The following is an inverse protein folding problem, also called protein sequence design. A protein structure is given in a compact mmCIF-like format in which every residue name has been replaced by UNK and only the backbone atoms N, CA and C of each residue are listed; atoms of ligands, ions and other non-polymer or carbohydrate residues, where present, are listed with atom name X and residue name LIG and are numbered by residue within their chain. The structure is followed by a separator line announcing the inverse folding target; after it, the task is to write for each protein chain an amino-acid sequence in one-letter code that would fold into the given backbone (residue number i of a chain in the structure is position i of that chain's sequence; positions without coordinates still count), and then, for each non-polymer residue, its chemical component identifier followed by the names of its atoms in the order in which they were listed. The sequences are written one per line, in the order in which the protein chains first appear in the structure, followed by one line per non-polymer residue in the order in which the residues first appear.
data_IF_859607950195
#
_entry.id   IF_859607950195
#
_cell.length_a   1.000
_cell.length_b   1.000
_cell.length_c   1.000
_cell.angle_alpha   90.00
_cell.angle_beta   90.00
_cell.angle_gamma   90.00
#
_symmetry.space_group_name_H-M   'P 1'
#
loop_
_entity.id
_entity.type
_entity.pdbx_description
1 polymer ?
#
# COMPACT_ATOMS: atom_id res chain seq x y z
N UNK A 1 -36.75 -41.24 34.26
CA UNK A 1 -36.69 -40.48 32.95
C UNK A 1 -36.49 -38.87 33.17
N UNK A 2 -35.13 -38.87 33.03
CA UNK A 2 -34.57 -37.29 33.40
C UNK A 2 -34.09 -36.84 32.13
N UNK A 3 -35.29 -35.59 31.98
CA UNK A 3 -34.94 -34.88 30.44
C UNK A 3 -33.43 -34.01 30.73
N UNK A 4 -32.23 -34.13 30.32
CA UNK A 4 -31.48 -32.96 30.55
C UNK A 4 -31.42 -32.31 29.19
N UNK A 5 -31.84 -30.82 29.33
CA UNK A 5 -32.56 -30.13 28.63
C UNK A 5 -30.91 -29.27 28.06
N UNK A 6 -30.28 -29.46 27.68
CA UNK A 6 -29.03 -28.48 27.57
C UNK A 6 -29.51 -27.76 26.04
N UNK A 7 -29.70 -26.39 26.33
CA UNK A 7 -30.49 -25.47 24.96
C UNK A 7 -28.74 -24.92 24.49
N UNK A 8 -28.90 -25.10 23.81
CA UNK A 8 -27.66 -24.45 22.46
C UNK A 8 -27.78 -22.95 22.87
N UNK A 9 -27.08 -22.86 23.66
CA UNK A 9 -26.50 -21.34 24.13
C UNK A 9 -25.07 -21.08 24.77
N UNK A 10 -23.68 -19.87 24.09
CA UNK A 10 -22.62 -19.84 24.66
C UNK A 10 -22.84 -19.10 26.03
N UNK A 11 -22.91 -19.57 26.87
CA UNK A 11 -23.24 -19.23 28.00
C UNK A 11 -21.52 -18.34 28.53
N UNK A 12 -21.01 -17.34 27.92
CA UNK A 12 -20.48 -16.29 28.37
C UNK A 12 -20.93 -15.51 29.73
N UNK A 13 -20.12 -16.35 30.76
CA UNK A 13 -20.55 -15.84 32.61
C UNK A 13 -19.33 -14.59 32.47
N UNK A 14 -20.52 -13.26 32.51
CA UNK A 14 -19.76 -11.83 32.63
C UNK A 14 -18.68 -11.58 33.62
N UNK A 15 -17.47 -11.52 33.43
CA UNK A 15 -16.18 -11.47 34.42
C UNK A 15 -16.37 -10.13 34.98
N UNK A 16 -16.51 -10.63 36.53
CA UNK A 16 -16.55 -9.50 37.41
C UNK A 16 -15.42 -8.40 36.73
N UNK A 17 -15.80 -6.94 37.10
CA UNK A 17 -14.29 -6.41 36.91
C UNK A 17 -13.66 -6.12 38.22
N UNK A 18 -12.71 -7.30 38.87
CA UNK A 18 -11.38 -6.33 39.16
C UNK A 18 -10.75 -5.36 39.23
N UNK A 19 -11.38 -3.99 40.09
CA UNK A 19 -10.50 -3.18 40.14
C UNK A 19 -9.04 -2.81 40.62
N UNK A 20 -8.50 -2.98 39.85
CA UNK A 20 -6.58 -3.34 39.82
C UNK A 20 -6.32 -1.65 40.32
N UNK A 21 -6.23 -1.42 40.92
CA UNK A 21 -5.62 -0.24 41.39
C UNK A 21 -4.13 -0.46 41.31
N UNK A 22 -3.55 0.67 40.71
CA UNK A 22 -2.27 1.48 40.52
C UNK A 22 -1.46 1.64 41.91
N UNK A 23 -0.53 1.29 42.37
CA UNK A 23 0.23 2.32 42.99
C UNK A 23 1.06 3.34 42.32
N UNK A 24 0.37 4.31 42.86
CA UNK A 24 1.31 5.67 42.42
C UNK A 24 2.55 5.89 43.23
N UNK A 25 3.51 5.91 42.62
CA UNK A 25 4.76 6.03 43.15
C UNK A 25 4.90 7.27 43.47
N UNK A 26 4.33 8.00 44.78
CA UNK A 26 5.03 8.87 45.83
C UNK A 26 6.41 9.01 46.01
N UNK A 27 7.28 10.12 45.37
CA UNK A 27 8.30 10.55 46.05
C UNK A 27 8.24 10.83 47.43
N UNK A 28 7.97 10.24 48.62
CA UNK A 28 8.00 11.03 49.84
C UNK A 28 9.18 11.63 49.69
N UNK A 29 9.05 13.16 49.83
CA UNK A 29 9.79 14.22 50.13
C UNK A 29 10.50 14.43 51.61
N UNK A 30 10.79 13.87 51.94
CA UNK A 30 11.65 13.39 53.84
C UNK A 30 12.80 13.29 53.33
N UNK A 31 13.61 14.12 53.21
CA UNK A 31 15.45 13.83 53.50
C UNK A 31 15.42 15.57 54.01
N UNK A 32 15.48 15.06 55.19
CA UNK A 32 15.98 16.31 56.42
C UNK A 32 16.64 16.64 55.76
N UNK A 33 16.91 18.18 55.92
CA UNK A 33 18.01 19.65 55.44
C UNK A 33 18.33 19.10 57.04
N UNK A 34 19.53 18.53 57.05
CA UNK A 34 20.83 18.72 57.96
C UNK A 34 21.39 19.66 57.04
N UNK A 35 21.78 21.46 57.58
CA UNK A 35 22.04 22.19 57.55
C UNK A 35 23.75 21.63 57.87
N UNK A 36 24.63 20.99 57.42
CA UNK A 36 26.01 21.12 57.74
C UNK A 36 26.75 21.83 55.99
N UNK A 37 26.79 22.77 56.16
CA UNK A 37 27.92 23.66 55.21
C UNK A 37 29.59 22.95 55.57
N UNK A 38 30.05 22.33 54.05
CA UNK A 38 30.89 21.67 54.20
C UNK A 38 32.00 23.04 53.93
N UNK A 39 32.73 23.19 54.62
CA UNK A 39 33.99 24.21 54.69
C UNK A 39 34.33 24.38 53.01
N UNK A 40 33.84 25.58 52.73
CA UNK A 40 34.66 25.87 51.43
C UNK A 40 36.36 25.96 51.30
N UNK A 41 37.28 25.56 52.20
CA UNK A 41 38.80 25.40 51.74
C UNK A 41 38.99 25.48 50.68
N UNK A 42 39.33 26.61 50.44
CA UNK A 42 39.90 27.03 48.91
C UNK A 42 41.10 26.08 48.61
N UNK A 43 40.64 25.09 47.66
CA UNK A 43 41.78 24.55 47.88
C UNK A 43 42.57 25.48 46.44
N UNK A 44 43.84 26.13 46.78
CA UNK A 44 44.75 26.14 45.87
C UNK A 44 45.18 25.77 44.64
N UNK A 45 44.73 26.54 43.55
CA UNK A 45 44.35 26.14 42.10
C UNK A 45 46.29 25.41 41.49
N UNK A 46 46.78 24.51 41.96
CA UNK A 46 47.37 23.40 41.44
C UNK A 46 47.18 23.68 40.27
N UNK A 47 47.16 24.52 39.29
CA UNK A 47 47.01 24.62 38.00
C UNK A 47 47.68 23.03 37.06
N UNK A 48 47.15 21.80 37.61
CA UNK A 48 48.13 20.67 36.13
C UNK A 48 47.75 21.62 34.85
N UNK A 49 48.55 22.20 34.40
CA UNK A 49 48.39 22.28 32.71
C UNK A 49 49.06 20.98 32.06
N UNK A 50 48.21 20.58 31.78
CA UNK A 50 47.91 18.90 31.20
C UNK A 50 48.07 20.24 29.68
N UNK A 51 49.23 19.50 29.03
CA UNK A 51 49.70 19.73 27.47
C UNK A 51 48.22 19.40 26.87
N UNK A 52 47.64 20.12 26.26
CA UNK A 52 46.13 20.37 24.92
C UNK A 52 47.21 19.52 24.06
N UNK A 53 46.94 18.45 23.94
CA UNK A 53 47.56 17.27 22.90
C UNK A 53 46.45 17.14 22.25
N UNK A 54 46.56 18.56 20.67
CA UNK A 54 45.76 18.69 19.82
C UNK A 54 45.80 17.59 18.93
N UNK A 55 44.93 16.56 19.63
CA UNK A 55 44.79 15.54 18.78
C UNK A 55 44.11 15.61 17.52
N UNK A 56 44.41 15.61 16.34
CA UNK A 56 43.85 15.62 14.94
C UNK A 56 42.50 14.90 15.26
N UNK A 57 41.27 14.98 15.82
CA UNK A 57 39.97 14.55 15.68
C UNK A 57 39.50 14.93 14.33
N UNK A 58 39.31 13.51 13.65
CA UNK A 58 38.24 13.41 13.05
C UNK A 58 37.25 14.51 12.29
N UNK A 59 36.62 15.42 11.66
CA UNK A 59 35.78 16.19 11.49
C UNK A 59 34.35 15.65 11.38
N UNK A 60 34.36 14.40 10.92
CA UNK A 60 33.11 13.54 10.99
C UNK A 60 32.84 13.33 12.90
N UNK A 61 33.36 13.52 13.53
CA UNK A 61 32.68 13.34 14.91
C UNK A 61 31.84 14.30 15.62
N UNK A 62 32.12 15.67 15.07
CA UNK A 62 31.05 16.82 14.97
C UNK A 62 29.62 16.56 14.21
N UNK A 63 29.57 15.78 13.27
CA UNK A 63 28.79 15.35 12.32
C UNK A 63 27.18 14.82 12.83
N UNK A 64 27.22 14.89 14.17
CA UNK A 64 25.25 14.43 14.49
C UNK A 64 24.24 14.55 13.97
N UNK A 65 24.25 16.15 14.08
CA UNK A 65 23.15 16.46 13.27
C UNK A 65 22.70 16.03 11.70
N UNK A 66 23.61 15.95 11.28
CA UNK A 66 23.86 15.36 10.04
C UNK A 66 23.45 14.34 9.50
N UNK A 67 23.70 13.15 10.20
CA UNK A 67 23.71 11.61 10.18
C UNK A 67 22.34 11.70 10.88
N UNK A 68 21.87 12.03 11.85
CA UNK A 68 20.45 12.33 12.02
C UNK A 68 19.76 12.46 11.31
N UNK A 69 19.81 13.61 10.62
CA UNK A 69 19.10 14.01 9.52
C UNK A 69 19.18 13.28 8.27
N UNK A 70 19.71 12.38 7.37
CA UNK A 70 19.82 11.44 6.58
C UNK A 70 19.07 10.26 6.88
N UNK A 71 18.74 9.38 8.47
CA UNK A 71 18.15 8.71 9.19
C UNK A 71 16.85 9.37 8.75
N UNK A 72 16.33 10.50 9.49
CA UNK A 72 14.96 11.14 9.43
C UNK A 72 14.47 11.45 7.70
N UNK A 73 15.58 11.74 6.70
CA UNK A 73 14.92 11.61 5.05
C UNK A 73 14.37 10.61 4.93
N UNK A 74 15.67 9.31 5.34
CA UNK A 74 14.82 7.66 5.03
C UNK A 74 13.32 7.21 5.67
N UNK A 75 13.10 7.61 6.40
CA UNK A 75 11.93 7.62 7.39
C UNK A 75 10.58 8.28 6.95
N UNK A 76 11.01 9.42 6.52
CA UNK A 76 9.94 10.66 5.50
C UNK A 76 9.40 10.21 4.56
N UNK A 77 10.56 9.54 3.81
CA UNK A 77 10.37 8.48 2.68
C UNK A 77 9.42 7.57 2.70
N UNK A 78 10.15 6.99 3.81
CA UNK A 78 8.60 5.87 3.67
C UNK A 78 7.83 6.28 4.39
N UNK A 79 7.49 6.99 5.31
CA UNK A 79 5.92 7.46 5.26
C UNK A 79 5.37 7.83 4.31
N UNK A 80 5.94 8.76 3.60
CA UNK A 80 5.52 9.66 1.54
C UNK A 80 4.69 7.96 1.18
N UNK A 81 5.70 6.95 1.02
CA UNK A 81 5.25 5.86 0.35
C UNK A 81 4.43 4.85 1.13
N UNK A 82 4.24 5.08 2.16
CA UNK A 82 2.91 4.02 2.89
C UNK A 82 1.67 5.38 2.58
N UNK A 83 1.76 6.65 2.80
CA UNK A 83 0.59 7.47 2.64
C UNK A 83 0.09 7.26 0.87
N UNK A 84 0.84 7.03 0.01
CA UNK A 84 0.35 6.80 -1.58
C UNK A 84 0.22 5.23 -1.72
N UNK A 85 0.63 4.73 -1.10
CA UNK A 85 -0.15 3.08 -1.29
C UNK A 85 -1.64 3.25 -0.87
N UNK A 86 -1.73 3.90 1.15
CA UNK A 86 -3.02 4.10 1.25
C UNK A 86 -3.93 4.94 0.65
N UNK A 87 -3.52 5.57 -0.03
CA UNK A 87 -4.49 6.49 -1.42
C UNK A 87 -5.30 5.51 -2.26
N UNK A 88 -3.97 4.39 -2.78
CA UNK A 88 -4.23 3.34 -3.77
C UNK A 88 -4.85 2.66 -3.87
N UNK A 89 -4.96 2.12 -1.99
CA UNK A 89 -5.73 0.75 -1.45
C UNK A 89 -7.08 0.81 -2.20
N UNK A 90 -8.05 -0.28 -2.70
CA UNK A 90 -9.14 -0.44 -2.25
C UNK A 90 -9.53 -0.99 -1.54
N UNK A 91 -11.15 -0.93 -0.92
CA UNK A 91 -11.43 -1.58 0.46
C UNK A 91 -11.12 -2.54 0.88
N UNK A 92 -10.90 -2.54 1.82
CA UNK A 92 -10.07 -3.65 2.59
C UNK A 92 -10.52 -5.25 2.22
N UNK A 93 -12.14 -5.18 1.85
CA UNK A 93 -12.61 -6.81 1.78
C UNK A 93 -13.45 -6.87 0.71
N UNK A 94 -13.34 -6.22 -0.40
CA UNK A 94 -14.21 -6.29 -1.50
C UNK A 94 -13.29 -7.24 -2.91
N UNK A 95 -11.84 -7.17 -2.65
CA UNK A 95 -11.33 -8.24 -3.30
C UNK A 95 -11.69 -9.76 -2.64
N UNK A 96 -11.42 -9.74 -1.49
CA UNK A 96 -11.97 -10.70 -0.57
C UNK A 96 -13.00 -11.52 -0.75
N UNK A 97 -14.44 -10.51 -1.21
CA UNK A 97 -15.77 -10.85 -1.31
C UNK A 97 -15.91 -11.52 -3.11
N UNK A 98 -15.53 -10.86 -4.00
CA UNK A 98 -15.26 -11.14 -5.04
C UNK A 98 -14.34 -12.48 -5.09
N UNK A 99 -13.42 -12.94 -5.10
CA UNK A 99 -12.35 -14.22 -4.61
C UNK A 99 -13.33 -14.69 -4.52
N UNK A 100 -14.00 -15.06 -2.96
CA UNK A 100 -15.36 -16.03 -2.31
C UNK A 100 -15.96 -16.26 -3.10
N UNK A 101 -16.68 -15.19 -3.79
CA UNK A 101 -17.56 -15.57 -5.10
C UNK A 101 -17.33 -16.29 -5.93
N UNK A 102 -16.11 -16.41 -6.47
CA UNK A 102 -15.36 -16.66 -7.36
C UNK A 102 -15.47 -18.39 -7.31
N UNK A 103 -14.86 -18.64 -6.11
CA UNK A 103 -14.54 -20.01 -5.23
C UNK A 103 -15.70 -20.18 -5.67
N UNK A 104 -16.61 -20.06 -4.72
CA UNK A 104 -18.18 -20.75 -4.47
C UNK A 104 -18.95 -20.54 -5.48
N UNK A 105 -18.51 -19.88 -6.87
CA UNK A 105 -19.48 -20.30 -8.49
C UNK A 105 -18.67 -21.58 -8.92
N UNK A 106 -17.19 -21.66 -8.40
CA UNK A 106 -16.51 -22.82 -9.18
C UNK A 106 -16.61 -24.23 -8.26
N UNK A 107 -17.19 -24.48 -7.05
CA UNK A 107 -17.53 -25.15 -6.22
C UNK A 107 -18.73 -25.56 -6.52
N UNK A 108 -19.75 -24.48 -7.11
CA UNK A 108 -20.92 -24.84 -6.99
C UNK A 108 -21.02 -25.64 -8.60
N UNK A 109 -20.20 -25.34 -9.81
CA UNK A 109 -19.97 -26.19 -10.94
C UNK A 109 -19.66 -28.05 -10.58
N UNK A 110 -18.52 -27.66 -9.97
CA UNK A 110 -18.14 -28.96 -9.33
C UNK A 110 -18.78 -29.98 -9.02
N UNK A 111 -20.26 -29.21 -7.93
CA UNK A 111 -20.91 -30.29 -6.90
C UNK A 111 -21.65 -30.60 -8.28
N UNK A 112 -22.06 -30.01 -9.04
CA UNK A 112 -23.29 -29.79 -10.14
C UNK A 112 -22.77 -31.33 -11.13
N UNK A 113 -21.53 -31.15 -10.94
CA UNK A 113 -20.78 -32.14 -12.10
C UNK A 113 -21.07 -33.63 -11.82
N UNK A 114 -20.59 -33.47 -10.61
CA UNK A 114 -20.44 -34.36 -9.35
C UNK A 114 -21.80 -35.17 -8.99
N UNK A 115 -22.75 -34.31 -8.66
CA UNK A 115 -24.19 -34.98 -8.71
C UNK A 115 -24.42 -35.75 -10.11
N UNK A 116 -24.41 -34.91 -10.98
CA UNK A 116 -24.58 -35.32 -12.68
C UNK A 116 -24.19 -36.83 -12.78
N UNK A 117 -23.09 -37.18 -12.74
CA UNK A 117 -22.17 -38.37 -12.19
C UNK A 117 -22.58 -39.72 -11.64
N UNK A 118 -22.86 -38.96 -10.30
CA UNK A 118 -23.80 -39.84 -9.21
C UNK A 118 -24.78 -40.20 -9.97
N UNK A 119 -25.64 -39.78 -10.32
CA UNK A 119 -27.25 -39.63 -10.65
C UNK A 119 -26.92 -40.52 -12.10
N UNK A 120 -26.01 -40.67 -12.81
CA UNK A 120 -25.53 -41.58 -13.80
C UNK A 120 -25.49 -42.79 -13.62
N UNK A 121 -24.35 -42.49 -12.37
CA UNK A 121 -24.01 -44.65 -11.78
C UNK A 121 -25.34 -44.90 -11.11
N UNK A 122 -26.57 -43.95 -10.62
CA UNK A 122 -27.38 -44.48 -9.81
C UNK A 122 -28.95 -44.83 -11.02
N UNK A 123 -29.07 -44.02 -12.09
CA UNK A 123 -29.64 -44.80 -13.19
C UNK A 123 -28.88 -45.79 -14.05
N UNK A 124 -27.89 -46.26 -13.56
CA UNK A 124 -27.48 -47.90 -14.49
C UNK A 124 -27.28 -47.93 -15.23
N UNK A 125 -27.11 -46.50 -16.17
CA UNK A 125 -28.01 -46.72 -17.22
C UNK A 125 -26.38 -47.04 -18.28
N UNK A 126 -26.81 -47.62 -19.68
CA UNK A 126 -26.02 -47.91 -20.82
C UNK A 126 -24.50 -47.99 -21.27
N UNK A 127 -24.00 -48.78 -21.59
CA UNK A 127 -22.63 -48.55 -22.42
C UNK A 127 -22.72 -47.66 -23.51
N UNK A 128 -21.42 -47.28 -23.81
CA UNK A 128 -21.05 -46.30 -24.53
C UNK A 128 -21.21 -44.12 -24.75
N UNK A 129 -20.95 -44.09 -23.54
CA UNK A 129 -20.91 -42.65 -23.12
C UNK A 129 -20.06 -42.07 -24.12
N UNK A 130 -20.44 -41.69 -25.45
CA UNK A 130 -19.39 -40.74 -26.03
C UNK A 130 -19.14 -39.63 -25.79
N UNK A 131 -18.04 -39.12 -24.49
CA UNK A 131 -16.93 -38.09 -24.42
C UNK A 131 -16.64 -37.34 -25.21
N UNK A 132 -16.88 -36.05 -25.47
CA UNK A 132 -16.09 -35.27 -26.89
C UNK A 132 -15.04 -35.20 -25.61
N UNK A 133 -13.56 -35.13 -27.32
CA UNK A 133 -12.26 -34.59 -27.08
C UNK A 133 -12.63 -33.40 -26.01
N UNK A 134 -13.11 -32.38 -26.37
CA UNK A 134 -13.31 -31.08 -25.71
C UNK A 134 -13.36 -31.15 -23.88
N UNK A 135 -14.44 -32.28 -24.09
CA UNK A 135 -15.09 -32.40 -22.48
C UNK A 135 -13.95 -33.22 -21.81
N UNK A 136 -13.10 -33.91 -22.52
CA UNK A 136 -11.59 -34.40 -21.74
C UNK A 136 -10.84 -33.30 -21.49
N UNK A 137 -10.27 -32.32 -22.23
CA UNK A 137 -9.70 -31.47 -21.97
C UNK A 137 -9.97 -30.22 -21.23
N UNK A 138 -11.58 -30.16 -20.74
CA UNK A 138 -11.99 -29.19 -19.58
C UNK A 138 -11.57 -30.20 -18.37
N UNK A 139 -11.94 -31.11 -18.36
CA UNK A 139 -12.08 -31.99 -17.31
C UNK A 139 -10.35 -32.07 -16.75
N UNK A 140 -9.20 -32.01 -17.83
CA UNK A 140 -7.72 -32.58 -17.39
C UNK A 140 -7.70 -30.84 -16.58
N UNK A 141 -8.01 -29.56 -17.36
CA UNK A 141 -7.74 -28.54 -17.05
C UNK A 141 -8.12 -28.25 -15.54
N UNK A 142 -9.48 -28.63 -15.31
CA UNK A 142 -10.06 -28.65 -14.00
C UNK A 142 -9.53 -29.48 -13.05
N UNK A 143 -8.89 -30.38 -13.36
CA UNK A 143 -8.01 -31.76 -12.39
C UNK A 143 -6.86 -30.60 -11.97
N UNK A 144 -5.96 -30.23 -13.43
CA UNK A 144 -5.00 -29.66 -12.85
C UNK A 144 -5.05 -28.65 -12.07
N UNK A 145 -5.86 -27.61 -12.42
CA UNK A 145 -5.99 -26.67 -11.69
C UNK A 145 -6.28 -26.91 -9.72
N UNK A 146 -7.01 -27.65 -9.43
CA UNK A 146 -7.40 -28.60 -8.84
C UNK A 146 -6.25 -28.99 -7.42
N UNK A 147 -5.15 -29.18 -8.29
CA UNK A 147 -3.97 -30.28 -7.92
C UNK A 147 -2.82 -28.60 -7.85
N UNK A 148 -2.81 -27.95 -8.41
CA UNK A 148 -2.22 -26.65 -9.11
C UNK A 148 -2.65 -26.24 -7.19
N UNK A 149 -4.02 -25.40 -7.04
CA UNK A 149 -4.43 -25.13 -5.63
C UNK A 149 -4.10 -25.97 -4.15
N UNK A 150 -4.20 -27.10 -4.49
CA UNK A 150 -4.00 -28.06 -3.47
C UNK A 150 -2.57 -27.86 -3.30
N UNK A 151 -1.68 -28.18 -3.87
CA UNK A 151 -0.11 -28.00 -3.99
C UNK A 151 0.09 -26.62 -3.11
N UNK A 152 -0.45 -25.07 -3.32
CA UNK A 152 -0.21 -24.05 -3.24
C UNK A 152 -0.94 -23.87 -1.90
N UNK A 153 -1.82 -24.41 -1.19
CA UNK A 153 -2.52 -24.59 0.16
C UNK A 153 -1.85 -25.35 0.42
N UNK A 154 -1.42 -26.67 0.69
CA UNK A 154 -0.55 -27.17 1.08
C UNK A 154 1.36 -26.78 1.67
N UNK A 155 1.59 -25.98 0.64
CA UNK A 155 2.79 -25.20 1.31
C UNK A 155 2.29 -23.40 2.04
N UNK A 156 1.55 -23.01 1.53
CA UNK A 156 0.82 -22.42 2.66
C UNK A 156 0.37 -22.70 4.15
N UNK A 157 -0.34 -24.16 4.09
CA UNK A 157 -0.13 -24.38 5.21
C UNK A 157 0.93 -25.23 6.19
N UNK A 158 1.80 -25.22 5.34
CA UNK A 158 3.45 -25.94 5.75
C UNK A 158 4.56 -24.79 6.35
N UNK A 159 3.97 -23.23 5.44
CA UNK A 159 4.62 -22.22 5.93
C UNK A 159 3.97 -21.45 7.42
N UNK A 160 3.90 -22.13 8.41
CA UNK A 160 3.74 -21.61 9.42
C UNK A 160 2.67 -20.97 9.42
N UNK A 161 1.27 -20.67 9.52
CA UNK A 161 0.82 -19.97 9.52
C UNK A 161 0.42 -19.25 11.35
N UNK A 162 0.98 -18.43 11.86
CA UNK A 162 0.85 -18.46 13.14
C UNK A 162 1.55 -16.88 14.02
N UNK A 163 1.35 -16.53 15.34
CA UNK A 163 1.87 -15.70 15.80
C UNK A 163 3.30 -15.40 15.89
N UNK A 164 4.42 -16.39 14.96
CA UNK A 164 5.48 -16.44 14.94
C UNK A 164 6.26 -16.28 13.37
N UNK A 165 5.08 -16.43 12.63
CA UNK A 165 5.48 -15.74 11.28
C UNK A 165 5.17 -14.15 11.55
N UNK A 166 4.11 -13.97 12.09
CA UNK A 166 4.00 -12.24 12.19
C UNK A 166 5.16 -11.35 13.31
N UNK A 167 5.67 -11.88 14.11
CA UNK A 167 6.82 -11.80 14.92
C UNK A 167 8.18 -11.47 13.62
N UNK A 168 8.31 -12.75 13.45
CA UNK A 168 9.52 -12.46 12.25
C UNK A 168 9.12 -11.81 11.15
N UNK A 169 7.78 -11.73 10.72
CA UNK A 169 7.68 -10.26 9.53
C UNK A 169 7.88 -8.72 10.51
N UNK A 170 7.59 -8.51 11.44
CA UNK A 170 7.88 -7.67 12.15
C UNK A 170 9.11 -7.05 12.86
N UNK A 171 9.67 -8.26 13.14
CA UNK A 171 11.08 -8.29 13.41
C UNK A 171 11.96 -7.91 12.04
N UNK A 172 11.52 -8.59 11.00
CA UNK A 172 12.34 -8.22 9.82
C UNK A 172 11.75 -6.80 8.78
N UNK A 173 10.38 -5.88 9.03
CA UNK A 173 10.48 -4.84 9.15
C UNK A 173 11.12 -3.45 9.60
N UNK A 174 11.40 -4.23 11.10
CA UNK A 174 12.38 -3.18 11.83
C UNK A 174 13.93 -3.45 11.21
N UNK A 175 14.26 -4.70 11.10
CA UNK A 175 15.70 -4.66 11.03
C UNK A 175 15.84 -3.98 9.46
N UNK A 176 14.91 -3.99 8.21
CA UNK A 176 14.93 -3.19 6.75
C UNK A 176 14.93 -1.81 7.33
N UNK A 177 14.00 -1.41 8.44
CA UNK A 177 13.86 -0.30 8.60
C UNK A 177 15.44 0.53 9.07
N UNK A 178 15.53 -0.39 10.00
CA UNK A 178 17.17 0.34 10.71
C UNK A 178 18.68 -0.43 9.71
N UNK A 179 18.56 -1.09 8.72
CA UNK A 179 19.61 -1.05 7.84
C UNK A 179 19.71 -0.39 6.54
N UNK A 180 18.42 0.19 6.28
CA UNK A 180 18.07 1.59 5.44
C UNK A 180 18.61 2.60 5.96
N UNK A 181 18.04 3.09 7.10
CA UNK A 181 18.30 4.48 7.59
C UNK A 181 20.21 3.97 7.86
N UNK A 182 20.57 3.32 8.33
CA UNK A 182 22.56 2.73 8.69
C UNK A 182 22.57 3.23 7.11
N UNK A 183 22.25 2.16 5.77
CA UNK A 183 22.77 2.47 4.98
C UNK A 183 22.88 4.28 4.27
N UNK A 184 21.89 4.55 4.88
CA UNK A 184 21.79 6.26 4.12
C UNK A 184 22.56 6.87 4.85
N UNK A 185 23.42 6.52 6.38
CA UNK A 185 24.37 7.54 6.96
C UNK A 185 25.54 7.19 6.46
N UNK A 186 26.11 6.06 6.42
CA UNK A 186 27.46 5.45 5.70
C UNK A 186 27.03 5.85 4.04
N UNK A 187 26.48 5.88 3.47
CA UNK A 187 26.27 6.50 2.30
C UNK A 187 26.61 8.20 1.82
N UNK A 188 26.27 8.84 2.66
CA UNK A 188 26.28 10.31 2.87
C UNK A 188 27.98 10.91 3.09
N UNK A 189 28.52 9.81 3.94
CA UNK A 189 30.19 9.97 3.86
C UNK A 189 30.94 9.53 2.88
N UNK A 190 30.47 9.35 1.68
CA UNK A 190 30.86 8.70 0.39
C UNK A 190 30.74 10.34 -0.28
N UNK A 191 29.36 11.07 -0.10
CA UNK A 191 29.17 11.93 -0.88
C UNK A 191 29.16 13.27 0.37
N UNK A 192 30.02 13.38 0.54
CA UNK A 192 30.28 14.66 1.55
C UNK A 192 31.16 15.52 0.29
N UNK A 193 30.67 15.82 -0.52
CA UNK A 193 30.88 17.01 -1.79
C UNK A 193 29.63 18.03 -1.96
N UNK A 194 28.80 17.60 -1.10
CA UNK A 194 27.37 18.66 -1.51
C UNK A 194 27.59 19.57 -0.44
N UNK A 195 28.14 20.73 -0.19
CA UNK A 195 27.91 22.15 0.53
C UNK A 195 27.49 22.52 -0.47
N UNK A 196 26.59 22.51 -1.48
CA UNK A 196 25.66 23.32 -2.31
C UNK A 196 24.29 23.40 -2.46
N UNK A 197 23.75 22.68 -1.58
CA UNK A 197 22.54 22.89 -1.02
C UNK A 197 22.28 24.06 0.06
N UNK A 198 23.06 24.32 0.51
CA UNK A 198 22.49 25.28 2.13
C UNK A 198 22.60 26.78 1.32
N UNK A 199 23.52 27.10 -0.48
CA UNK A 199 24.03 28.33 -1.19
C UNK A 199 22.87 28.77 -1.92
N UNK A 200 21.83 27.64 -2.37
CA UNK A 200 20.82 27.91 -2.94
C UNK A 200 19.64 28.68 -2.82
N UNK A 201 19.24 29.42 -1.59
CA UNK A 201 18.29 29.78 -0.69
C UNK A 201 18.80 31.22 -0.98
N UNK A 202 18.38 32.02 -1.88
CA UNK A 202 18.50 33.77 -2.44
C UNK A 202 18.28 34.10 -1.42
N UNK A 203 18.44 35.58 -0.54
CA UNK A 203 18.08 35.85 0.41
C UNK A 203 16.85 36.08 -0.17
N UNK A 204 15.77 37.01 0.82
CA UNK A 204 14.67 37.44 0.43
C UNK A 204 14.99 38.97 -0.03
N UNK A 205 15.72 39.61 0.23
CA UNK A 205 16.45 40.59 -0.53
C UNK A 205 16.83 40.99 -2.18
N UNK A 206 17.38 39.64 -2.53
CA UNK A 206 17.89 39.26 -3.49
C UNK A 206 17.18 38.88 -4.25
N UNK A 207 15.86 37.92 -3.64
CA UNK A 207 14.06 37.87 -4.42
C UNK A 207 13.59 39.02 -4.47
N UNK A 208 13.35 40.10 -3.51
CA UNK A 208 12.61 41.32 -3.47
C UNK A 208 13.35 41.85 -4.95
N UNK A 209 14.53 42.34 -5.09
CA UNK A 209 15.32 42.96 -6.34
C UNK A 209 15.07 42.08 -7.48
N UNK A 210 14.55 41.04 -7.33
CA UNK A 210 14.55 39.92 -8.80
C UNK A 210 13.22 40.22 -9.53
N UNK A 211 12.16 40.49 -8.38
CA UNK A 211 10.53 40.91 -8.55
C UNK A 211 10.51 42.64 -8.72
N UNK A 212 11.27 43.12 -8.68
CA UNK A 212 11.47 44.90 -8.93
C UNK A 212 11.75 45.01 -10.42
N UNK A 213 12.71 44.12 -10.81
CA UNK A 213 13.56 43.68 -12.13
C UNK A 213 12.45 43.69 -12.93
N UNK A 214 11.43 42.69 -12.76
CA UNK A 214 10.26 42.10 -13.30
C UNK A 214 8.94 42.81 -13.33
N UNK A 215 9.28 43.59 -12.77
CA UNK A 215 7.97 44.91 -12.69
C UNK A 215 7.10 44.56 -12.07
N UNK A 216 7.69 43.93 -10.90
CA UNK A 216 5.97 43.18 -9.93
C UNK A 216 6.82 44.57 -8.16
N UNK A 217 5.54 45.22 -8.15
CA UNK A 217 5.80 45.89 -6.86
C UNK A 217 5.92 45.09 -5.88
N UNK A 218 7.11 45.05 -4.82
CA UNK A 218 8.03 44.56 -3.57
C UNK A 218 8.51 45.39 -2.64
N UNK A 219 7.28 45.37 -1.25
CA UNK A 219 8.17 46.04 -0.78
C UNK A 219 8.82 45.37 0.59
N UNK A 220 10.10 45.63 1.27
CA UNK A 220 10.52 44.76 2.14
C UNK A 220 10.02 45.93 4.07
N UNK A 221 10.44 44.72 5.09
CA UNK A 221 10.34 45.51 6.29
C UNK A 221 11.83 46.13 6.72
N UNK A 222 11.61 46.63 7.46
CA UNK A 222 13.33 47.03 8.28
C UNK A 222 13.86 45.54 8.99
N UNK A 223 13.76 44.84 8.61
CA UNK A 223 14.06 43.94 9.01
C UNK A 223 14.66 42.56 7.73
N UNK A 224 14.47 43.25 6.45
CA UNK A 224 14.38 42.89 5.44
C UNK A 224 13.50 41.77 4.77
N UNK A 225 12.87 41.38 5.93
CA UNK A 225 11.37 40.32 5.05
C UNK A 225 10.64 40.95 3.82
N UNK A 226 10.29 40.11 3.14
CA UNK A 226 9.09 40.54 1.85
C UNK A 226 7.57 40.83 2.84
N UNK A 227 7.27 41.97 2.20
CA UNK A 227 6.13 42.41 2.99
C UNK A 227 4.78 42.57 1.85
N UNK A 228 3.77 41.58 2.13
CA UNK A 228 2.24 41.52 0.92
C UNK A 228 1.32 42.46 1.14
N UNK A 229 1.17 43.64 0.66
CA UNK A 229 0.95 44.45 0.96
C UNK A 229 -1.13 44.28 1.24
N UNK A 230 -1.57 42.98 0.74
CA UNK A 230 -2.66 42.61 0.65
C UNK A 230 -3.16 42.03 2.18
N UNK A 231 -2.02 41.49 2.78
CA UNK A 231 -1.62 40.94 4.25
C UNK A 231 -1.76 42.38 5.48
N UNK A 232 -0.91 43.45 5.12
CA UNK A 232 -1.50 44.61 6.14
C UNK A 232 -2.64 45.18 5.66
N UNK A 233 -3.19 44.74 4.83
CA UNK A 233 -5.01 46.07 4.10
C UNK A 233 -5.84 45.01 4.89
N UNK A 234 -5.31 43.51 4.97
CA UNK A 234 -6.64 42.62 5.37
C UNK A 234 -6.59 42.81 6.51
N UNK A 235 -5.87 42.82 7.88
CA UNK A 235 -5.40 43.11 8.89
C UNK A 235 -6.12 44.57 8.76
N UNK A 236 -7.42 44.82 9.07
CA UNK A 236 -8.31 46.37 8.54
C UNK A 236 -8.53 46.82 9.93
N UNK A 237 -8.45 48.15 9.93
CA UNK A 237 -8.75 48.92 10.82
C UNK A 237 -9.71 48.32 12.28
N UNK A 238 -8.87 48.53 13.20
CA UNK A 238 -9.22 48.05 14.24
C UNK A 238 -10.59 49.11 14.95
N UNK A 239 -11.55 48.49 14.48
CA UNK A 239 -13.28 48.96 15.47
C UNK A 239 -13.27 47.51 16.23
N UNK A 240 -12.75 47.88 17.47
CA UNK A 240 -13.35 47.26 18.54
C UNK A 240 -13.63 46.21 18.81
N UNK A 241 -13.20 45.50 19.75
CA UNK A 241 -13.71 43.87 20.18
C UNK A 241 -14.23 42.58 19.09
N UNK A 242 -13.22 41.93 19.16
CA UNK A 242 -13.16 40.18 19.07
C UNK A 242 -11.56 39.88 19.30
N UNK A 243 -11.63 38.22 19.59
CA UNK A 243 -10.42 38.08 19.87
C UNK A 243 -9.51 37.38 18.42
N UNK A 244 -8.07 37.91 18.06
CA UNK A 244 -7.69 37.12 17.15
C UNK A 244 -7.05 35.66 17.33
N UNK A 245 -8.23 34.80 16.78
CA UNK A 245 -7.36 33.43 16.76
C UNK A 245 -6.30 33.36 15.43
N UNK A 246 -4.91 33.29 16.22
CA UNK A 246 -4.07 32.52 15.29
C UNK A 246 -4.27 31.42 14.78
N UNK A 247 -3.93 30.75 13.41
CA UNK A 247 -4.64 29.41 12.77
C UNK A 247 -3.61 28.39 12.93
N UNK A 248 -3.05 27.73 13.86
CA UNK A 248 -2.11 26.20 14.10
C UNK A 248 -2.35 26.30 15.91
N UNK A 249 -3.61 25.33 15.65
CA UNK A 249 -3.21 24.03 17.04
C UNK A 249 -4.10 23.20 16.53
N UNK A 250 -3.74 21.64 16.13
CA UNK A 250 -4.11 20.44 16.88
C UNK A 250 -5.86 20.56 17.00
N UNK A 251 -6.58 20.25 15.47
CA UNK A 251 -7.71 19.43 15.88
C UNK A 251 -7.56 17.95 16.34
N UNK A 252 -8.04 17.81 17.52
CA UNK A 252 -8.03 16.93 18.45
C UNK A 252 -9.11 17.29 19.76
N UNK A 253 -10.01 16.48 19.40
CA UNK A 253 -10.85 15.94 20.16
C UNK A 253 -12.10 16.76 21.04
N UNK A 254 -12.78 17.57 19.87
CA UNK A 254 -14.17 17.55 20.24
C UNK A 254 -15.58 16.95 20.50
N UNK A 255 -15.32 15.95 21.52
CA UNK A 255 -16.28 15.62 22.28
C UNK A 255 -15.84 14.35 23.58
N UNK A 256 -15.77 15.90 24.68
CA UNK A 256 -15.81 15.62 25.98
C UNK A 256 -16.65 16.78 25.78
N UNK A 257 -18.36 16.13 26.41
CA UNK A 257 -19.43 16.16 26.98
C UNK A 257 -18.95 16.38 28.57
N UNK A 258 -18.80 17.72 29.71
CA UNK A 258 -18.71 17.62 30.76
C UNK A 258 -19.81 16.80 31.72
N UNK A 259 -19.30 15.95 32.63
CA UNK A 259 -20.22 15.25 33.59
C UNK A 259 -20.85 15.67 34.72
N UNK A 260 -21.39 16.67 34.39
CA UNK A 260 -22.14 17.24 35.80
C UNK A 260 -23.44 18.32 34.78
N UNK A 261 -24.48 17.60 33.85
CA UNK A 261 -25.83 18.10 33.54
C UNK A 261 -26.46 17.41 33.11
N UNK A 262 -27.38 16.82 34.19
CA UNK A 262 -28.58 16.81 33.51
C UNK A 262 -29.50 15.62 34.79
N UNK A 263 -30.26 16.30 36.21
CA UNK A 263 -31.47 15.83 36.28
C UNK A 263 -32.69 16.45 35.57
N UNK A 264 -33.85 16.03 35.07
CA UNK A 264 -35.07 16.96 35.04
C UNK A 264 -35.41 16.60 33.71
N UNK A 265 -36.23 16.41 33.11
CA UNK A 265 -36.96 17.09 32.05
C UNK A 265 -37.58 16.17 30.62
N UNK A 266 -38.60 15.74 30.62
CA UNK A 266 -39.15 15.06 29.67
C UNK A 266 -39.31 15.70 28.27
N UNK A 267 -39.66 14.59 27.33
CA UNK A 267 -40.13 15.57 25.78
C UNK A 267 -38.78 15.74 24.82
N UNK A 268 -38.67 14.76 24.21
CA UNK A 268 -38.42 14.42 22.36
C UNK A 268 -38.94 13.45 21.94
N UNK A 269 -40.38 13.11 21.52
CA UNK A 269 -40.47 12.08 20.06
C UNK A 269 -41.05 12.45 19.17
N UNK A 270 -40.73 13.58 18.55
CA UNK A 270 -41.48 14.23 17.57
C UNK A 270 -40.20 14.40 15.93
N UNK A 271 -39.13 14.82 16.72
CA UNK A 271 -37.93 14.54 15.35
C UNK A 271 -37.25 14.16 14.87
N UNK A 272 -37.87 12.61 15.04
CA UNK A 272 -37.37 11.61 14.21
C UNK A 272 -38.08 11.09 12.62
N UNK A 273 -39.20 11.57 12.42
CA UNK A 273 -40.05 11.51 11.37
C UNK A 273 -39.00 12.18 10.12
N UNK A 274 -38.73 13.34 10.26
CA UNK A 274 -38.44 14.19 9.19
C UNK A 274 -37.12 13.82 8.98
N UNK A 275 -36.04 13.24 8.90
CA UNK A 275 -34.79 12.80 8.74
C UNK A 275 -34.72 11.47 7.82
N UNK A 276 -35.51 10.80 8.02
CA UNK A 276 -35.69 9.67 6.91
C UNK A 276 -36.56 10.23 5.45
N UNK A 277 -36.87 11.32 5.28
CA UNK A 277 -37.98 11.74 3.96
C UNK A 277 -36.53 12.01 3.25
N UNK A 278 -35.87 13.05 3.81
CA UNK A 278 -34.60 13.81 2.94
C UNK A 278 -33.86 12.74 2.25
N UNK A 279 -33.31 11.74 3.16
CA UNK A 279 -32.10 10.66 2.92
C UNK A 279 -32.58 9.52 1.79
N UNK A 280 -33.85 9.43 1.73
CA UNK A 280 -34.12 8.25 0.77
C UNK A 280 -34.20 8.83 -0.36
N UNK A 281 -34.58 10.62 -1.22
CA UNK A 281 -34.19 11.18 -2.46
C UNK A 281 -32.94 11.39 -2.94
N UNK A 282 -31.61 11.27 -2.07
CA UNK A 282 -30.53 11.21 -2.11
C UNK A 282 -29.80 10.02 -2.42
N UNK A 283 -30.36 8.98 -1.85
CA UNK A 283 -29.72 7.33 -2.48
C UNK A 283 -30.01 7.08 -3.79
N UNK A 284 -31.26 7.38 -4.05
CA UNK A 284 -31.96 7.20 -5.52
C UNK A 284 -31.06 7.48 -6.32
N UNK A 285 -30.95 9.07 -6.52
CA UNK A 285 -30.36 9.94 -7.60
C UNK A 285 -28.52 9.08 -7.51
N UNK A 286 -27.90 8.72 -6.64
CA UNK A 286 -26.79 8.48 -6.68
C UNK A 286 -26.75 7.14 -7.09
N UNK A 287 -27.32 6.11 -6.75
CA UNK A 287 -27.55 4.94 -7.60
C UNK A 287 -27.69 4.53 -9.12
N UNK A 288 -28.70 5.84 -9.19
CA UNK A 288 -28.92 5.65 -11.03
C UNK A 288 -27.54 6.42 -11.74
N UNK A 289 -27.04 7.39 -11.16
CA UNK A 289 -25.51 7.69 -11.44
C UNK A 289 -24.55 6.79 -11.43
N UNK A 290 -24.36 5.88 -10.59
CA UNK A 290 -23.69 4.88 -10.50
C UNK A 290 -23.72 3.31 -11.25
N UNK A 291 -25.36 3.55 -11.66
CA UNK A 291 -25.35 2.33 -12.60
C UNK A 291 -25.20 2.83 -13.79
N UNK A 292 -25.65 4.29 -14.40
CA UNK A 292 -25.30 4.79 -15.88
C UNK A 292 -23.71 4.87 -16.05
N UNK A 293 -22.90 4.92 -14.92
CA UNK A 293 -21.14 4.98 -15.15
C UNK A 293 -20.92 3.58 -15.54
N UNK A 294 -21.64 2.26 -14.67
CA UNK A 294 -21.27 0.99 -14.78
C UNK A 294 -21.95 0.81 -16.19
N UNK A 295 -22.84 1.24 -17.16
CA UNK A 295 -23.49 0.75 -18.25
C UNK A 295 -22.34 1.39 -19.20
N UNK A 296 -21.90 2.74 -19.01
CA UNK A 296 -20.95 3.27 -19.69
C UNK A 296 -19.75 2.46 -19.81
N UNK A 297 -19.36 1.94 -19.01
CA UNK A 297 -18.09 1.76 -18.30
C UNK A 297 -18.10 0.02 -19.16
N UNK A 298 -19.06 -0.64 -19.37
CA UNK A 298 -19.30 -1.69 -19.98
C UNK A 298 -19.34 -1.68 -21.36
N UNK A 299 -20.09 -0.74 -21.77
CA UNK A 299 -19.85 -0.27 -23.28
C UNK A 299 -18.47 0.05 -23.73
N UNK A 300 -17.79 0.72 -23.36
CA UNK A 300 -16.46 1.17 -23.67
C UNK A 300 -15.56 0.04 -23.26
N UNK A 301 -15.56 -1.09 -22.60
CA UNK A 301 -14.81 -2.00 -22.19
C UNK A 301 -15.38 -3.03 -23.57
N UNK A 302 -16.53 -3.29 -24.04
CA UNK A 302 -17.21 -3.73 -24.75
C UNK A 302 -16.28 -3.15 -26.36
N UNK A 303 -16.21 -2.07 -26.68
CA UNK A 303 -15.29 -1.57 -28.15
C UNK A 303 -14.17 -1.62 -27.52
N UNK A 304 -13.80 -1.75 -26.61
CA UNK A 304 -12.27 -2.10 -26.73
C UNK A 304 -11.93 -3.73 -26.99
N UNK A 305 -12.31 -4.33 -26.38
CA UNK A 305 -12.89 -5.89 -27.08
C UNK A 305 -13.02 -5.95 -27.93
N UNK A 306 -14.06 -5.08 -28.99
CA UNK A 306 -14.31 -5.14 -30.11
C UNK A 306 -12.90 -4.99 -31.08
N UNK A 307 -12.50 -3.70 -30.83
CA UNK A 307 -11.15 -3.36 -31.14
C UNK A 307 -10.30 -4.30 -31.81
N UNK A 308 -9.84 -4.94 -29.99
CA UNK A 308 -8.72 -5.94 -29.65
C UNK A 308 -9.25 -7.16 -31.05
N UNK A 309 -10.42 -7.57 -31.05
CA UNK A 309 -11.37 -8.51 -31.99
C UNK A 309 -10.91 -8.22 -33.36
N UNK A 310 -11.05 -6.90 -33.65
CA UNK A 310 -10.61 -6.99 -35.27
C UNK A 310 -9.17 -6.36 -35.41
N UNK A 311 -8.43 -6.17 -34.01
CA UNK A 311 -6.59 -5.99 -34.91
C UNK A 311 -6.12 -7.61 -34.89
N UNK A 312 -6.76 -8.75 -34.21
CA UNK A 312 -6.55 -10.00 -33.95
C UNK A 312 -6.95 -10.65 -35.56
N UNK A 313 -7.89 -10.08 -35.75
CA UNK A 313 -8.63 -10.49 -37.22
C UNK A 313 -7.83 -9.76 -38.49
N UNK A 314 -7.37 -8.43 -37.78
CA UNK A 314 -6.46 -8.09 -39.18
C UNK A 314 -4.83 -8.19 -39.01
N UNK A 315 -4.41 -8.74 -37.87
CA UNK A 315 -2.82 -9.28 -37.70
C UNK A 315 -3.13 -10.75 -38.55
N UNK A 316 -3.84 -11.69 -37.99
CA UNK A 316 -4.25 -12.60 -38.75
C UNK A 316 -4.54 -13.11 -40.52
N UNK A 317 -5.22 -12.34 -41.10
CA UNK A 317 -5.97 -11.78 -42.02
C UNK A 317 -4.74 -11.47 -42.72
N UNK A 318 -4.19 -10.97 -42.75
CA UNK A 318 -2.52 -10.55 -43.12
C UNK A 318 -1.77 -11.64 -43.90
N UNK A 319 -1.82 -12.99 -43.44
CA UNK A 319 -1.40 -13.89 -44.06
C UNK A 319 -2.12 -14.67 -44.73
N UNK A 320 -2.65 -14.29 -45.91
CA UNK A 320 -3.33 -15.05 -46.70
C UNK A 320 -1.35 -15.08 -47.88
N UNK A 321 -1.57 -16.44 -47.73
CA UNK A 321 0.10 -16.70 -49.01
C UNK A 321 -0.11 -16.25 -49.95
N UNK A 322 0.36 -15.84 -50.79
CA UNK A 322 0.23 -15.22 -52.39
C UNK A 322 0.29 -16.18 -53.27
N UNK A 323 -0.28 -16.35 -54.20
CA UNK A 323 0.05 -17.74 -55.08
C UNK A 323 1.58 -18.02 -55.52
N UNK A 324 2.29 -16.55 -55.38
CA UNK A 324 3.90 -16.41 -56.00
C UNK A 324 4.64 -17.30 -54.99
N UNK A 325 3.89 -16.75 -53.54
CA UNK A 325 4.97 -17.63 -52.26
C UNK A 325 4.54 -19.08 -52.49
N UNK A 326 3.28 -19.55 -52.61
CA UNK A 326 3.40 -21.08 -52.92
C UNK A 326 4.08 -21.57 -54.14
N UNK A 327 4.57 -21.03 -54.95
CA UNK A 327 5.23 -21.54 -56.40
C UNK A 327 6.40 -21.31 -56.25
N UNK A 328 6.92 -20.33 -55.52
CA UNK A 328 8.58 -20.15 -54.79
C UNK A 328 8.26 -21.48 -53.81
N UNK A 329 7.70 -21.39 -52.82
CA UNK A 329 7.97 -22.79 -52.12
C UNK A 329 8.16 -23.70 -52.50
N UNK A 330 6.90 -24.41 -53.59
CA UNK A 330 7.26 -25.64 -54.40
C UNK A 330 8.88 -26.03 -55.39
N UNK A 331 8.86 -24.88 -56.02
CA UNK A 331 10.38 -24.77 -56.76
C UNK A 331 11.51 -25.10 -55.99
N UNK A 332 11.49 -24.57 -54.23
CA UNK A 332 12.60 -25.10 -53.29
C UNK A 332 12.44 -26.14 -53.10
N UNK A 333 10.95 -27.00 -53.22
CA UNK A 333 11.02 -28.24 -52.98
C UNK A 333 12.01 -29.61 -53.67
N UNK A 334 11.33 -29.19 -54.92
CA UNK A 334 11.74 -29.50 -55.88
C UNK A 334 12.83 -29.52 -56.22
N UNK A 335 13.84 -28.54 -55.97
CA UNK A 335 15.40 -28.08 -56.46
C UNK A 335 16.02 -29.12 -55.00
N UNK A 336 15.19 -28.93 -53.90
CA UNK A 336 16.12 -29.61 -52.65
C UNK A 336 15.73 -31.45 -52.72
N UNK A 337 14.53 -31.67 -53.60
CA UNK A 337 14.24 -32.79 -53.84
C UNK A 337 15.80 -33.40 -54.75
N UNK A 338 15.45 -32.48 -55.99
CA UNK A 338 16.54 -33.23 -56.97
C UNK A 338 18.16 -32.87 -56.39
N UNK A 339 18.18 -32.41 -55.65
CA UNK A 339 19.74 -32.58 -54.98
C UNK A 339 19.86 -33.53 -54.27
N UNK A 340 18.53 -33.58 -53.61
CA UNK A 340 18.97 -35.52 -52.88
C UNK A 340 18.46 -36.48 -53.75
N UNK A 341 18.59 -36.39 -54.64
CA UNK A 341 18.22 -37.50 -55.94
C UNK A 341 19.75 -37.23 -56.76
N UNK A 342 20.82 -36.37 -56.92
CA UNK A 342 21.85 -36.69 -57.18
C UNK A 342 22.85 -36.48 -56.60
N UNK A 343 22.69 -36.18 -54.67
CA UNK A 343 23.46 -36.81 -53.81
C UNK A 343 23.35 -38.50 -53.80
N UNK A 344 22.17 -39.45 -53.85
CA UNK A 344 22.04 -40.24 -53.18
C UNK A 344 22.57 -41.06 -55.24
N UNK A 345 22.37 -40.48 -56.71
CA UNK A 345 23.15 -41.28 -57.58
C UNK A 345 24.63 -40.89 -56.90
N UNK A 346 25.08 -39.96 -57.27
CA UNK A 346 26.81 -40.06 -56.90
C UNK A 346 26.99 -40.42 -55.85
N UNK A 347 26.25 -40.87 -54.48
CA UNK A 347 26.99 -42.22 -53.62
C UNK A 347 26.85 -43.68 -54.32
N UNK A 348 25.94 -43.81 -55.58
CA UNK A 348 25.91 -44.90 -56.15
C UNK A 348 26.76 -45.67 -56.81
N UNK A 349 27.53 -44.31 -57.58
CA UNK A 349 28.65 -44.46 -58.66
C UNK A 349 30.07 -44.38 -57.92
N UNK A 350 30.47 -44.13 -56.57
CA UNK A 350 31.38 -44.92 -56.05
C UNK A 350 31.87 -45.50 -55.00
N UNK A 351 31.10 -46.92 -55.47
CA UNK A 351 31.37 -47.98 -54.73
C UNK A 351 31.74 -49.51 -55.65
N UNK A 352 32.10 -48.87 -56.85
CA UNK A 352 32.44 -49.70 -57.94
C UNK A 352 34.16 -49.65 -58.53
N UNK A 353 34.72 -48.84 -57.17
CA UNK A 353 36.36 -48.95 -57.05
C UNK A 353 37.38 -49.28 -56.08
N UNK A 354 36.97 -50.37 -56.00
CA UNK A 354 38.92 -51.31 -55.68
C UNK A 354 38.17 -52.86 -55.45
#
# INVERSE_FOLDING_TARGET
MSSNGLKYGLNIRGKTASASRKPGITFDDDFDEDDEEPDRQTRSSVRLEEPIVEQEVDSSVYGYDEYYDSMKQVEREKEQKKKMEAQDRRPKYMADLIAASKTRKRDLLLAKERALKKRREEEGDVDEAFVTTSYVKHQEEVSKELADQEAEEAKLKSSGRGLEQFYSNMLEQQEEQHQAAVHASMNRNATSSSADILASKKSDKELAEEARKRGLHVELNDENEIVDQRQILKAGLNTSIGAVKHPNENQRDKNAKPWFERKGGRKHYESRSSAYSTQSYSSTTTALDMREQERQARLKREEEERRKREEILRTHTSHTTTQAQVQSARERYLQRKRQQQQQQGNVSGNGDAK
#
